data_IF_086351102541
#
_entry.id   IF_086351102541
#
_cell.length_a   1.000
_cell.length_b   1.000
_cell.length_c   1.000
_cell.angle_alpha   90.00
_cell.angle_beta   90.00
_cell.angle_gamma   90.00
#
_symmetry.space_group_name_H-M   'P 1'
#
loop_
_entity.id
_entity.type
_entity.pdbx_description
1 polymer ?
#
# COMPACT_ATOMS: atom_id res chain seq x y z
N UNK A 1 3.40 3.07 31.04
CA UNK A 1 2.92 4.74 31.11
C UNK A 1 2.75 5.04 29.54
N UNK A 2 1.65 5.60 29.26
CA UNK A 2 1.73 5.84 27.81
C UNK A 2 2.12 7.75 27.99
N UNK A 3 3.33 7.83 27.02
CA UNK A 3 3.44 9.33 27.25
C UNK A 3 2.94 9.64 26.44
N UNK A 4 2.59 11.09 26.14
CA UNK A 4 1.32 12.02 25.84
C UNK A 4 2.23 11.98 24.13
N UNK A 5 2.05 12.29 23.03
CA UNK A 5 2.87 12.60 21.98
C UNK A 5 2.78 13.77 22.11
N UNK A 6 4.49 14.16 22.13
CA UNK A 6 4.69 15.60 22.14
C UNK A 6 5.16 15.88 20.82
N UNK A 7 4.94 17.00 20.17
CA UNK A 7 4.72 17.42 18.87
C UNK A 7 6.01 18.44 19.44
N UNK A 8 7.21 18.25 19.48
CA UNK A 8 8.24 18.54 19.95
C UNK A 8 9.11 19.25 18.49
N UNK A 9 9.74 20.21 18.04
CA UNK A 9 11.10 20.43 17.17
C UNK A 9 11.80 19.33 17.15
N UNK A 10 12.56 19.03 16.26
CA UNK A 10 13.26 18.33 15.94
C UNK A 10 14.51 17.74 17.21
N UNK A 11 15.16 19.12 17.33
CA UNK A 11 15.80 19.14 18.91
C UNK A 11 15.22 18.39 19.73
N UNK A 12 14.47 18.43 20.37
CA UNK A 12 13.35 18.17 21.29
C UNK A 12 13.38 16.74 21.45
N UNK A 13 12.90 16.11 20.19
CA UNK A 13 13.52 14.65 19.51
C UNK A 13 14.33 14.02 20.46
N UNK A 14 15.63 14.53 19.88
CA UNK A 14 16.87 14.41 19.86
C UNK A 14 17.38 14.18 21.22
N UNK A 15 16.91 15.30 21.75
CA UNK A 15 17.76 15.43 22.97
C UNK A 15 17.18 14.29 23.78
N UNK A 16 15.75 13.84 23.71
CA UNK A 16 14.94 13.33 24.82
C UNK A 16 15.32 11.51 24.24
N UNK A 17 15.57 11.66 23.14
CA UNK A 17 16.82 10.09 22.84
C UNK A 17 18.14 9.94 23.36
N UNK A 18 18.44 10.88 23.56
CA UNK A 18 20.21 10.66 23.95
C UNK A 18 19.76 11.00 25.77
N UNK A 19 18.50 11.47 26.35
CA UNK A 19 18.37 11.26 27.60
C UNK A 19 17.42 9.70 28.04
N UNK A 20 16.88 9.43 27.40
CA UNK A 20 16.37 7.60 26.95
C UNK A 20 17.81 6.79 27.21
N UNK A 21 18.55 7.07 26.08
CA UNK A 21 20.20 6.00 26.06
C UNK A 21 20.99 6.26 27.21
N UNK A 22 21.05 8.13 27.79
CA UNK A 22 21.81 7.56 28.77
C UNK A 22 21.24 6.90 30.39
N UNK A 23 19.89 6.97 30.04
CA UNK A 23 18.95 6.38 31.19
C UNK A 23 18.69 5.13 31.37
N UNK A 24 19.34 3.88 30.04
CA UNK A 24 18.68 2.87 29.64
C UNK A 24 17.12 2.32 29.36
N UNK A 25 16.31 3.60 29.03
CA UNK A 25 15.22 4.04 28.74
C UNK A 25 14.66 3.29 27.54
N UNK A 26 13.78 2.60 27.03
CA UNK A 26 13.05 1.99 25.84
C UNK A 26 12.72 3.40 25.34
N UNK A 27 12.94 4.04 24.37
CA UNK A 27 12.00 5.03 23.39
C UNK A 27 11.33 4.55 21.90
N UNK A 28 9.79 5.01 22.14
CA UNK A 28 9.25 4.63 20.85
C UNK A 28 9.27 5.70 20.10
N UNK A 29 10.04 6.10 18.73
CA UNK A 29 10.16 7.20 17.46
C UNK A 29 8.97 6.56 16.69
N UNK A 30 7.91 7.66 16.27
CA UNK A 30 7.62 7.47 15.01
C UNK A 30 8.17 7.73 13.99
N UNK A 31 9.09 7.03 13.03
CA UNK A 31 10.04 7.69 11.86
C UNK A 31 9.41 9.05 10.79
N UNK A 32 10.25 10.04 10.24
CA UNK A 32 9.81 10.89 9.25
C UNK A 32 10.49 10.16 7.75
N UNK A 33 9.70 10.05 6.70
CA UNK A 33 10.11 10.05 5.43
C UNK A 33 11.77 10.04 5.54
N UNK A 34 12.18 10.91 5.92
CA UNK A 34 14.03 10.80 5.61
C UNK A 34 14.66 9.75 6.91
N UNK A 35 14.22 9.27 8.08
CA UNK A 35 14.54 8.63 9.09
C UNK A 35 13.99 7.59 8.08
N UNK A 36 13.17 7.12 7.98
CA UNK A 36 13.09 6.08 7.18
C UNK A 36 14.13 5.44 5.86
N UNK A 37 13.77 6.45 5.06
CA UNK A 37 15.35 6.58 3.76
C UNK A 37 16.96 6.08 3.92
N UNK A 38 17.05 6.67 5.23
CA UNK A 38 18.39 6.57 6.20
C UNK A 38 18.70 5.47 7.01
N UNK A 39 17.38 4.45 7.39
CA UNK A 39 17.54 3.20 7.61
C UNK A 39 18.02 2.39 6.51
N UNK A 40 18.22 2.70 5.33
CA UNK A 40 17.89 1.59 4.36
C UNK A 40 19.48 1.75 3.81
N UNK A 41 20.37 3.18 4.56
CA UNK A 41 21.86 3.68 4.58
C UNK A 41 22.83 2.56 4.54
N UNK A 42 23.72 2.63 3.74
CA UNK A 42 25.26 1.55 4.12
C UNK A 42 25.83 2.13 5.05
N UNK A 43 26.26 1.63 6.03
CA UNK A 43 27.15 2.05 7.15
C UNK A 43 28.87 2.26 6.27
N UNK A 44 29.11 2.56 5.70
CA UNK A 44 30.83 2.57 5.62
C UNK A 44 31.40 3.90 6.65
N UNK A 45 32.91 3.58 6.27
CA UNK A 45 34.45 4.51 6.97
C UNK A 45 34.49 5.55 6.13
N UNK A 46 35.04 6.44 6.42
CA UNK A 46 35.59 7.31 5.58
C UNK A 46 36.67 7.85 6.31
N UNK A 47 38.19 7.35 6.47
CA UNK A 47 39.00 7.46 7.51
C UNK A 47 38.42 7.09 8.82
N UNK A 48 38.76 8.28 10.26
CA UNK A 48 38.31 8.04 11.42
C UNK A 48 36.60 8.06 11.57
N UNK A 49 35.80 8.38 10.46
CA UNK A 49 34.29 9.09 10.89
C UNK A 49 33.39 8.34 9.98
N UNK A 50 32.25 7.61 11.27
CA UNK A 50 31.40 6.78 9.99
C UNK A 50 30.16 7.61 9.15
N UNK A 51 29.99 7.35 7.98
CA UNK A 51 29.23 7.82 7.63
C UNK A 51 27.79 6.80 6.90
N UNK A 52 26.59 7.19 6.90
CA UNK A 52 25.66 6.73 6.14
C UNK A 52 25.34 7.03 4.69
N UNK A 53 26.10 6.12 3.90
CA UNK A 53 25.60 6.37 2.73
C UNK A 53 24.39 5.82 2.25
N UNK A 54 23.74 6.67 1.90
CA UNK A 54 22.16 6.34 0.90
C UNK A 54 22.21 6.27 -0.39
N UNK A 55 22.35 4.96 -0.60
CA UNK A 55 22.57 4.65 -1.95
C UNK A 55 20.65 4.81 -2.30
N UNK A 56 20.55 4.85 -3.46
CA UNK A 56 18.93 4.70 -4.38
C UNK A 56 18.39 3.08 -3.91
N UNK A 57 17.57 3.03 -3.82
CA UNK A 57 16.97 1.55 -3.43
C UNK A 57 17.83 0.88 -4.64
N UNK A 58 18.32 0.01 -4.60
CA UNK A 58 18.85 -1.18 -6.01
C UNK A 58 18.90 -2.33 -4.71
N UNK A 59 18.00 -3.43 -4.88
CA UNK A 59 18.53 -4.71 -4.80
C UNK A 59 19.23 -5.90 -5.82
N UNK A 60 20.52 -6.16 -4.88
CA UNK A 60 21.38 -6.88 -5.40
C UNK A 60 20.71 -7.68 -6.71
N UNK A 61 21.44 -8.05 -7.78
CA UNK A 61 21.26 -9.01 -8.80
C UNK A 61 20.81 -10.33 -8.41
N UNK A 62 21.59 -11.16 -6.79
CA UNK A 62 21.07 -12.23 -6.08
C UNK A 62 19.44 -12.32 -5.59
N UNK A 63 19.22 -11.23 -5.16
CA UNK A 63 17.86 -10.46 -4.22
C UNK A 63 16.91 -10.53 -5.11
N UNK A 64 16.92 -10.19 -6.63
CA UNK A 64 16.37 -9.95 -7.64
C UNK A 64 16.13 -10.63 -8.45
N UNK A 65 16.99 -11.61 -8.25
CA UNK A 65 16.68 -13.24 -9.03
C UNK A 65 15.63 -14.03 -8.20
N UNK A 66 16.28 -14.52 -7.02
CA UNK A 66 15.96 -15.12 -5.82
C UNK A 66 14.06 -15.10 -5.63
N UNK A 67 14.03 -13.27 -5.82
CA UNK A 67 12.55 -13.21 -5.68
C UNK A 67 11.91 -12.87 -6.87
N UNK A 68 12.51 -12.59 -8.49
CA UNK A 68 11.47 -13.80 -8.92
C UNK A 68 11.49 -14.82 -9.12
N UNK A 69 12.32 -15.80 -8.87
CA UNK A 69 12.07 -16.83 -8.20
C UNK A 69 10.78 -17.36 -7.83
N UNK A 70 10.90 -17.14 -6.21
CA UNK A 70 9.87 -17.22 -5.74
C UNK A 70 8.46 -16.52 -6.12
N UNK A 71 8.31 -15.38 -6.80
CA UNK A 71 7.15 -14.81 -7.68
C UNK A 71 6.90 -16.07 -8.38
N UNK A 72 7.58 -16.20 -9.75
CA UNK A 72 7.32 -17.47 -10.73
C UNK A 72 6.77 -19.01 -9.69
N UNK A 73 7.64 -19.29 -8.97
CA UNK A 73 6.76 -20.28 -8.17
C UNK A 73 5.90 -20.46 -7.46
N UNK A 74 5.81 -19.82 -6.70
CA UNK A 74 4.45 -19.57 -6.11
C UNK A 74 3.20 -19.31 -6.76
N UNK A 75 3.44 -18.07 -7.49
CA UNK A 75 2.39 -18.17 -8.87
C UNK A 75 1.52 -19.07 -9.42
N UNK A 76 2.59 -19.68 -9.88
CA UNK A 76 2.20 -21.19 -10.96
C UNK A 76 1.83 -21.89 -9.84
N UNK A 77 2.17 -22.56 -8.83
CA UNK A 77 1.56 -23.40 -7.72
C UNK A 77 0.58 -23.02 -7.42
N UNK A 78 0.40 -21.33 -7.23
CA UNK A 78 -1.42 -21.25 -6.55
C UNK A 78 -2.03 -21.33 -7.90
N UNK A 79 -1.72 -21.08 -8.94
CA UNK A 79 -2.58 -20.92 -10.20
C UNK A 79 -3.40 -22.36 -10.52
N UNK A 80 -2.28 -23.59 -10.41
CA UNK A 80 -2.68 -24.88 -10.66
C UNK A 80 -3.64 -25.58 -9.44
N UNK A 81 -3.35 -25.29 -8.38
CA UNK A 81 -4.10 -24.87 -6.96
C UNK A 81 -5.45 -24.47 -7.00
N UNK A 82 -5.87 -23.34 -7.66
CA UNK A 82 -6.99 -22.59 -7.64
C UNK A 82 -7.97 -22.59 -8.68
N UNK A 83 -7.21 -23.58 -9.91
CA UNK A 83 -7.51 -23.68 -10.87
C UNK A 83 -9.06 -23.67 -11.42
N UNK A 84 -9.60 -24.64 -10.23
CA UNK A 84 -11.10 -25.04 -10.15
C UNK A 84 -11.71 -24.15 -9.96
N UNK A 85 -11.12 -23.45 -8.34
CA UNK A 85 -12.03 -22.17 -7.71
C UNK A 85 -12.13 -20.96 -9.20
N UNK A 86 -10.55 -21.07 -9.67
CA UNK A 86 -11.10 -19.71 -11.05
C UNK A 86 -12.29 -19.99 -12.31
N UNK A 87 -12.27 -21.16 -12.15
CA UNK A 87 -13.16 -22.37 -13.04
C UNK A 87 -14.63 -21.93 -13.20
N UNK A 88 -14.75 -22.38 -11.62
CA UNK A 88 -16.34 -22.28 -10.67
C UNK A 88 -16.69 -20.85 -10.84
N UNK A 89 -15.74 -19.85 -10.35
CA UNK A 89 -15.92 -18.32 -10.24
C UNK A 89 -16.18 -17.81 -11.54
N UNK A 90 -15.42 -18.10 -12.71
CA UNK A 90 -15.74 -17.15 -13.87
C UNK A 90 -17.04 -17.47 -14.51
N UNK A 91 -17.61 -18.98 -14.20
CA UNK A 91 -18.95 -19.44 -14.23
C UNK A 91 -19.93 -18.54 -13.89
N UNK A 92 -19.47 -18.23 -12.27
CA UNK A 92 -20.42 -17.58 -11.39
C UNK A 92 -20.51 -16.50 -11.94
N UNK A 93 -19.74 -15.59 -11.80
CA UNK A 93 -19.63 -14.23 -12.90
C UNK A 93 -20.31 -14.35 -14.12
N UNK A 94 -19.98 -14.89 -15.11
CA UNK A 94 -20.58 -15.09 -16.41
C UNK A 94 -22.33 -15.42 -16.20
N UNK A 95 -22.74 -16.15 -15.17
CA UNK A 95 -24.12 -16.25 -15.38
C UNK A 95 -24.51 -15.01 -14.46
N UNK A 96 -24.04 -14.58 -13.70
CA UNK A 96 -24.93 -13.32 -12.96
C UNK A 96 -25.43 -12.60 -13.74
N UNK A 97 -25.10 -12.20 -14.74
CA UNK A 97 -25.39 -10.59 -15.59
C UNK A 97 -24.90 -10.80 -16.88
N UNK A 98 -24.46 -11.89 -17.85
CA UNK A 98 -23.85 -12.50 -19.10
C UNK A 98 -22.60 -11.78 -19.03
N UNK A 99 -22.06 -10.47 -18.70
CA UNK A 99 -21.42 -9.88 -19.10
C UNK A 99 -19.75 -10.28 -18.87
N UNK A 100 -18.71 -9.42 -19.24
CA UNK A 100 -17.27 -10.15 -19.26
C UNK A 100 -16.68 -11.06 -17.84
N UNK A 101 -16.16 -11.58 -17.45
CA UNK A 101 -15.71 -12.42 -16.66
C UNK A 101 -14.75 -11.81 -15.75
N UNK A 102 -14.01 -11.01 -16.69
CA UNK A 102 -12.45 -10.48 -15.97
C UNK A 102 -12.76 -8.39 -16.27
N UNK A 103 -12.29 -8.16 -15.13
CA UNK A 103 -11.95 -6.53 -14.58
C UNK A 103 -11.07 -6.31 -15.52
N UNK A 104 -10.94 -5.61 -15.82
CA UNK A 104 -9.31 -4.49 -16.49
C UNK A 104 -9.12 -3.33 -16.46
N UNK A 105 -7.82 -2.83 -15.47
CA UNK A 105 -7.86 -1.61 -15.14
C UNK A 105 -6.20 -1.01 -15.55
N UNK A 106 -5.92 -0.06 -16.05
CA UNK A 106 -4.37 0.65 -15.92
C UNK A 106 -4.67 1.06 -14.03
N UNK A 107 -3.04 0.87 -14.29
CA UNK A 107 -2.16 0.73 -13.02
C UNK A 107 -0.87 0.94 -13.20
N UNK A 108 -0.01 1.69 -12.18
CA UNK A 108 1.59 1.80 -11.96
C UNK A 108 2.35 0.78 -11.25
N UNK A 109 3.57 0.36 -11.75
CA UNK A 109 3.93 -0.53 -11.16
C UNK A 109 5.41 0.36 -10.91
N UNK A 110 6.56 -0.59 -11.03
CA UNK A 110 7.69 0.02 -10.89
C UNK A 110 8.23 1.04 -12.44
N UNK A 111 9.19 2.16 -11.72
CA UNK A 111 9.49 3.10 -12.36
C UNK A 111 8.41 3.96 -13.60
N UNK A 112 6.88 3.77 -12.49
CA UNK A 112 5.67 4.52 -13.36
C UNK A 112 5.36 4.05 -14.25
N UNK A 113 6.07 2.49 -15.01
CA UNK A 113 5.13 1.98 -15.58
C UNK A 113 3.86 1.36 -15.64
N UNK A 114 3.02 1.95 -16.48
CA UNK A 114 2.04 1.45 -16.67
C UNK A 114 1.58 -0.19 -17.23
N UNK A 115 0.38 -0.78 -16.22
CA UNK A 115 0.03 -1.80 -17.00
C UNK A 115 -1.40 -2.88 -16.92
N UNK A 116 -2.24 -3.35 -17.36
CA UNK A 116 -3.11 -4.05 -17.03
C UNK A 116 -3.53 -4.74 -16.00
N UNK A 117 -3.92 -4.63 -14.55
CA UNK A 117 -4.00 -5.54 -13.81
C UNK A 117 -5.38 -6.19 -14.32
N UNK A 118 -5.83 -7.71 -13.45
CA UNK A 118 -6.76 -8.60 -13.89
C UNK A 118 -7.08 -8.74 -12.63
N UNK A 119 -8.75 -8.77 -12.33
CA UNK A 119 -9.26 -8.65 -11.42
C UNK A 119 -10.59 -9.51 -12.32
N UNK A 120 -11.57 -10.59 -11.45
CA UNK A 120 -12.69 -10.72 -11.37
C UNK A 120 -14.10 -9.52 -11.36
N UNK A 121 -14.68 -9.59 -12.22
CA UNK A 121 -15.58 -8.61 -12.39
C UNK A 121 -16.56 -8.73 -11.14
N UNK A 122 -16.67 -7.44 -10.15
CA UNK A 122 -17.35 -7.68 -8.73
C UNK A 122 -18.39 -6.71 -9.07
N UNK A 123 -18.82 -6.01 -9.95
CA UNK A 123 -19.47 -4.56 -10.20
C UNK A 123 -20.11 -5.30 -11.75
N UNK A 124 -21.10 -4.09 -11.47
CA UNK A 124 -22.37 -4.19 -12.93
C UNK A 124 -21.82 -3.72 -14.32
N UNK A 125 -21.82 -4.03 -15.03
CA UNK A 125 -21.02 -3.87 -16.25
C UNK A 125 -21.51 -1.99 -16.28
N UNK A 126 -20.43 -1.13 -16.74
CA UNK A 126 -20.42 0.38 -16.85
C UNK A 126 -20.52 0.88 -15.63
N UNK A 127 -20.08 0.29 -14.45
CA UNK A 127 -20.37 0.78 -12.94
C UNK A 127 -19.46 2.35 -13.16
N UNK A 128 -18.62 2.29 -13.47
CA UNK A 128 -17.51 3.78 -13.53
C UNK A 128 -18.16 4.80 -14.92
N UNK A 129 -18.83 4.63 -15.52
CA UNK A 129 -19.26 5.39 -16.61
C UNK A 129 -20.00 6.65 -15.98
N UNK A 130 -21.46 6.19 -14.97
CA UNK A 130 -21.66 7.53 -14.75
C UNK A 130 -20.83 8.75 -13.47
N UNK A 131 -20.14 8.12 -12.61
CA UNK A 131 -19.92 8.63 -11.66
C UNK A 131 -18.48 9.29 -11.61
N UNK A 132 -17.51 8.32 -12.79
CA UNK A 132 -15.72 8.95 -12.78
C UNK A 132 -15.39 7.50 -12.28
N UNK A 133 -14.20 7.70 -11.35
CA UNK A 133 -13.22 6.83 -10.34
C UNK A 133 -13.84 7.05 -9.01
N UNK A 134 -14.77 6.73 -8.92
CA UNK A 134 -15.07 6.88 -7.37
C UNK A 134 -14.70 6.04 -6.45
N UNK A 135 -14.22 6.16 -5.07
CA UNK A 135 -13.51 4.88 -4.20
C UNK A 135 -15.04 4.11 -3.82
N UNK A 136 -14.93 2.73 -3.87
CA UNK A 136 -16.13 2.24 -3.42
C UNK A 136 -16.56 1.99 -2.01
N UNK A 137 -18.07 2.50 -1.61
CA UNK A 137 -18.23 2.34 -0.52
C UNK A 137 -18.73 1.26 0.04
N UNK A 138 -18.89 1.22 1.29
CA UNK A 138 -19.50 -0.41 2.72
C UNK A 138 -20.73 -1.03 2.09
N UNK A 139 -21.97 0.18 1.32
CA UNK A 139 -23.26 -0.38 1.28
C UNK A 139 -22.98 0.17 -0.85
N UNK A 140 -22.37 -0.39 -1.64
CA UNK A 140 -21.85 0.11 -3.16
C UNK A 140 -22.99 -0.64 -3.61
N UNK A 141 -24.40 -0.05 -4.43
CA UNK A 141 -25.11 -0.67 -4.70
C UNK A 141 -24.90 -1.31 -6.56
N UNK A 142 -23.30 -0.78 -6.88
CA UNK A 142 -23.18 -1.43 -8.20
C UNK A 142 -22.28 -2.75 -8.19
N UNK A 143 -22.05 -3.14 -6.57
CA UNK A 143 -21.85 -4.42 -6.66
C UNK A 143 -22.67 -5.74 -6.63
N UNK A 144 -22.24 -6.20 -7.50
CA UNK A 144 -23.17 -7.50 -7.58
C UNK A 144 -23.30 -8.41 -6.52
N UNK A 145 -24.11 -9.55 -6.33
CA UNK A 145 -24.80 -10.36 -5.28
C UNK A 145 -23.27 -11.51 -5.47
N UNK A 146 -22.86 -11.94 -6.01
CA UNK A 146 -21.50 -13.04 -6.59
C UNK A 146 -20.35 -11.80 -5.81
N UNK A 147 -20.38 -10.52 -6.49
CA UNK A 147 -19.47 -9.87 -6.74
C UNK A 147 -18.94 -9.34 -4.77
N UNK A 148 -20.10 -9.48 -4.07
CA UNK A 148 -20.29 -8.93 -2.92
C UNK A 148 -18.97 -10.75 -2.24
N UNK A 149 -19.29 -11.59 -2.30
CA UNK A 149 -18.97 -13.18 -1.96
C UNK A 149 -17.48 -12.88 -2.21
N UNK A 150 -17.16 -12.14 -3.54
CA UNK A 150 -15.75 -12.39 -4.28
C UNK A 150 -14.91 -11.29 -3.42
N UNK A 151 -15.29 -10.40 -3.11
CA UNK A 151 -14.35 -9.04 -2.13
C UNK A 151 -14.64 -9.44 -0.98
N UNK A 152 -15.10 -10.43 -0.51
CA UNK A 152 -15.34 -10.39 1.16
C UNK A 152 -14.69 -11.92 1.32
N UNK A 153 -13.95 -12.65 0.20
CA UNK A 153 -13.33 -13.22 0.41
C UNK A 153 -12.24 -13.70 -0.50
N UNK A 154 -11.89 -12.03 -0.83
CA UNK A 154 -10.54 -11.65 -1.92
C UNK A 154 -10.41 -12.55 -3.03
N UNK A 155 -11.17 -13.58 -3.12
CA UNK A 155 -11.09 -14.38 -4.70
C UNK A 155 -11.08 -13.04 -6.05
N UNK A 156 -11.56 -12.26 -5.89
CA UNK A 156 -11.59 -11.29 -6.89
C UNK A 156 -9.99 -11.17 -7.60
N UNK A 157 -9.30 -11.37 -6.21
CA UNK A 157 -7.59 -10.88 -7.12
C UNK A 157 -6.94 -12.06 -7.20
N UNK A 158 -7.45 -13.18 -7.40
CA UNK A 158 -6.99 -14.25 -7.95
C UNK A 158 -6.51 -14.26 -9.26
N UNK A 159 -7.01 -13.42 -10.43
CA UNK A 159 -6.14 -13.43 -11.93
C UNK A 159 -5.27 -12.45 -11.45
N UNK A 160 -4.79 -11.71 -10.54
CA UNK A 160 -3.76 -11.08 -10.82
C UNK A 160 -2.13 -11.96 -10.49
N UNK A 161 -2.66 -12.70 -10.32
CA UNK A 161 -1.52 -14.36 -10.44
C UNK A 161 -1.13 -14.11 -11.59
N UNK A 162 -1.82 -14.25 -12.68
CA UNK A 162 -0.99 -14.03 -14.26
C UNK A 162 -0.63 -12.96 -14.43
N UNK A 163 -0.77 -11.63 -13.85
CA UNK A 163 -0.17 -10.40 -13.89
C UNK A 163 1.54 -11.07 -13.36
N UNK A 164 1.66 -11.31 -12.01
CA UNK A 164 2.97 -11.96 -11.62
C UNK A 164 4.00 -12.72 -12.59
N UNK A 165 2.88 -13.57 -12.93
CA UNK A 165 3.82 -14.36 -13.93
C UNK A 165 4.18 -14.02 -15.20
N UNK A 166 3.79 -12.76 -15.70
CA UNK A 166 4.28 -11.85 -16.72
C UNK A 166 4.95 -11.12 -16.46
N UNK A 167 5.18 -10.92 -15.67
CA UNK A 167 6.05 -9.97 -14.75
C UNK A 167 5.72 -8.40 -14.30
N UNK A 168 4.56 -8.23 -14.65
CA UNK A 168 4.22 -6.80 -14.28
C UNK A 168 4.58 -6.52 -12.81
N UNK A 169 3.83 -7.55 -11.88
CA UNK A 169 3.56 -7.64 -10.58
C UNK A 169 4.22 -8.24 -9.85
N UNK A 170 4.52 -8.36 -8.25
CA UNK A 170 5.20 -9.32 -7.19
C UNK A 170 4.18 -9.69 -6.42
N UNK A 171 4.46 -10.82 -5.57
CA UNK A 171 3.75 -11.53 -4.64
C UNK A 171 3.40 -10.03 -3.50
N UNK A 172 4.99 -9.84 -3.06
CA UNK A 172 5.07 -8.74 -2.04
C UNK A 172 5.47 -6.98 -2.64
N UNK A 173 4.83 -6.09 -2.45
CA UNK A 173 5.30 -5.23 -2.97
C UNK A 173 4.22 -3.51 -2.56
N UNK A 174 5.00 -2.58 -2.58
CA UNK A 174 2.97 -1.62 -2.39
C UNK A 174 2.44 -1.51 -3.44
N UNK A 175 0.98 -1.95 -3.07
CA UNK A 175 -0.49 -1.55 -4.04
C UNK A 175 -0.41 -0.55 -4.91
N UNK A 176 -0.90 -1.33 -6.42
CA UNK A 176 -0.70 -0.82 -7.49
C UNK A 176 -1.88 0.25 -7.13
N UNK A 177 -1.32 2.00 -7.56
CA UNK A 177 -2.28 2.55 -7.40
C UNK A 177 -2.43 2.98 -8.86
N UNK A 178 -4.40 4.09 -9.29
CA UNK A 178 -4.39 4.51 -10.46
C UNK A 178 -3.26 5.84 -10.73
N UNK A 179 -2.84 5.96 -11.78
CA UNK A 179 -2.26 7.06 -12.29
C UNK A 179 -2.33 8.58 -11.56
N UNK A 180 -3.98 8.27 -12.04
CA UNK A 180 -4.81 9.89 -11.56
C UNK A 180 -4.45 9.87 -10.28
N UNK A 181 -4.28 9.08 -9.50
CA UNK A 181 -4.78 9.30 -7.92
C UNK A 181 -3.16 9.11 -6.91
N UNK A 182 -2.11 8.81 -8.17
CA UNK A 182 -0.63 8.96 -8.22
C UNK A 182 -0.61 10.83 -8.27
N UNK A 183 -0.49 11.27 -9.65
CA UNK A 183 -0.63 12.32 -9.96
C UNK A 183 -1.52 13.54 -8.63
N UNK A 184 -2.42 12.69 -8.22
CA UNK A 184 -3.53 13.75 -7.03
C UNK A 184 -2.30 13.88 -6.16
N UNK A 185 -1.87 12.28 -5.76
CA UNK A 185 -1.29 12.91 -4.33
C UNK A 185 0.32 13.57 -4.23
N UNK A 186 0.78 13.59 -5.94
CA UNK A 186 1.62 14.05 -5.79
C UNK A 186 2.10 15.70 -6.11
N UNK A 187 0.94 15.68 -5.82
CA UNK A 187 0.90 17.52 -6.07
C UNK A 187 0.98 18.15 -4.73
N UNK A 188 0.30 17.36 -3.62
CA UNK A 188 0.72 17.76 -2.32
C UNK A 188 2.02 17.17 -1.41
N UNK A 189 2.05 16.13 -1.99
CA UNK A 189 3.42 15.23 -1.19
C UNK A 189 3.78 14.09 -2.56
N UNK A 190 4.99 15.13 -3.39
CA UNK A 190 6.12 14.90 -4.33
C UNK A 190 6.88 13.82 -3.77
N UNK A 191 6.88 13.61 -2.94
CA UNK A 191 7.84 11.67 -2.25
C UNK A 191 6.80 10.51 -2.68
N UNK A 192 4.85 10.66 -3.38
CA UNK A 192 4.61 9.67 -3.02
C UNK A 192 4.87 8.63 -4.26
N UNK A 193 5.80 9.19 -5.00
CA UNK A 193 6.32 8.55 -6.47
C UNK A 193 7.19 7.72 -5.87
N UNK A 194 7.99 7.76 -4.72
CA UNK A 194 8.69 6.65 -3.99
C UNK A 194 8.60 5.30 -3.63
N UNK A 195 7.27 4.88 -4.11
CA UNK A 195 7.00 3.29 -3.88
C UNK A 195 6.86 2.81 -5.07
N UNK A 196 7.05 3.50 -6.06
CA UNK A 196 6.99 3.12 -7.41
C UNK A 196 8.70 2.55 -7.66
N UNK A 197 9.27 2.58 -6.96
CA UNK A 197 11.24 2.36 -7.17
C UNK A 197 11.39 0.51 -7.32
N UNK A 198 9.93 -0.17 -6.88
CA UNK A 198 9.78 -1.33 -7.01
C UNK A 198 8.84 -2.13 -7.39
N UNK A 199 8.54 -3.13 -8.01
CA UNK A 199 7.07 -3.32 -8.52
C UNK A 199 6.34 -3.56 -7.32
N UNK A 200 4.81 -3.64 -8.19
CA UNK A 200 3.72 -3.46 -7.40
C UNK A 200 3.24 -4.76 -6.95
N UNK A 201 2.95 -5.06 -5.85
CA UNK A 201 2.79 -6.47 -4.90
C UNK A 201 1.02 -6.56 -4.73
N UNK A 202 0.68 -7.84 -4.91
CA UNK A 202 -0.60 -8.55 -4.54
C UNK A 202 -0.96 -8.27 -3.12
N UNK A 203 0.28 -7.97 -2.30
CA UNK A 203 0.44 -8.17 -1.04
C UNK A 203 1.40 -7.39 -0.38
N UNK A 204 1.15 -6.52 0.75
CA UNK A 204 2.24 -5.68 0.90
C UNK A 204 2.11 -5.04 2.80
N UNK A 205 3.63 -4.53 3.09
CA UNK A 205 3.52 -3.70 4.33
C UNK A 205 2.00 -3.33 4.55
N UNK A 206 1.90 -1.96 3.84
CA UNK A 206 0.76 -1.04 3.92
C UNK A 206 -0.44 -1.89 3.95
N UNK A 207 -0.42 -2.87 3.41
CA UNK A 207 -2.09 -3.93 3.49
C UNK A 207 -1.83 -4.79 4.49
N UNK A 208 -1.08 -5.12 4.98
CA UNK A 208 -0.80 -6.07 6.23
C UNK A 208 -1.46 -5.62 7.40
N UNK A 209 -0.39 -4.40 7.30
CA UNK A 209 -0.10 -3.34 8.80
C UNK A 209 -1.06 -2.26 8.98
N UNK A 210 -1.38 -1.51 7.72
CA UNK A 210 -2.57 -0.32 7.95
C UNK A 210 -3.76 -0.89 7.92
N UNK A 211 -4.67 -0.07 8.28
CA UNK A 211 -6.02 0.07 8.56
C UNK A 211 -6.50 0.97 6.70
N UNK A 212 -8.22 0.55 7.27
CA UNK A 212 -8.91 1.38 5.66
C UNK A 212 -8.87 2.74 5.93
N UNK A 213 -8.51 3.50 7.02
CA UNK A 213 -8.33 4.53 7.31
C UNK A 213 -6.83 5.19 7.56
N UNK A 214 -6.37 4.48 6.67
CA UNK A 214 -4.52 4.82 6.75
C UNK A 214 -4.25 6.12 5.61
N UNK A 215 -3.69 7.11 6.34
CA UNK A 215 -3.75 8.29 5.65
C UNK A 215 -2.62 8.09 4.37
N UNK A 216 -2.70 8.61 3.13
CA UNK A 216 -1.58 8.28 2.02
C UNK A 216 -0.46 8.73 2.41
N UNK A 217 -0.24 9.62 3.19
CA UNK A 217 1.29 9.65 3.76
C UNK A 217 1.63 8.67 4.59
N UNK A 218 0.83 8.19 5.99
CA UNK A 218 1.15 6.69 6.59
C UNK A 218 1.84 5.38 5.47
N UNK A 219 0.73 5.24 4.23
CA UNK A 219 0.44 4.16 3.18
C UNK A 219 2.21 4.46 2.99
N UNK A 220 2.47 5.66 2.81
CA UNK A 220 3.68 5.63 1.92
C UNK A 220 5.57 5.41 3.13
N UNK A 221 4.40 6.18 4.09
CA UNK A 221 5.92 5.60 5.03
C UNK A 221 5.66 4.00 5.34
N UNK A 222 5.29 3.17 5.20
CA UNK A 222 4.73 1.51 5.31
C UNK A 222 5.19 0.97 3.93
N UNK A 223 5.25 1.67 2.97
CA UNK A 223 5.84 1.17 1.86
C UNK A 223 7.27 1.27 1.81
N UNK A 224 7.53 2.60 2.07
CA UNK A 224 9.37 3.07 1.79
C UNK A 224 9.54 2.08 3.35
N UNK A 225 9.20 1.81 4.71
CA UNK A 225 9.71 0.82 5.35
C UNK A 225 9.87 -0.65 5.00
N UNK A 226 8.98 -0.81 3.94
CA UNK A 226 9.22 -2.32 2.99
C UNK A 226 10.28 -2.14 1.90
N UNK A 227 10.85 -0.93 1.99
CA UNK A 227 11.00 -1.06 0.07
C UNK A 227 12.72 -0.82 0.76
N UNK A 228 13.00 0.03 2.08
CA UNK A 228 14.35 0.56 2.30
C UNK A 228 15.06 -1.01 3.56
N UNK A 229 14.15 -1.75 3.73
CA UNK A 229 14.42 -2.47 5.04
C UNK A 229 13.98 -4.01 4.35
N UNK A 230 14.27 -4.14 2.64
CA UNK A 230 13.86 -5.44 2.30
C UNK A 230 14.57 -6.61 2.53
N UNK A 231 14.25 -7.53 2.69
CA UNK A 231 14.29 -9.06 2.83
C UNK A 231 13.63 -10.19 2.55
N UNK A 232 14.33 -11.27 2.04
CA UNK A 232 13.63 -12.36 1.44
C UNK A 232 12.35 -12.95 2.63
N UNK A 233 13.54 -12.78 3.57
CA UNK A 233 12.12 -13.68 4.82
C UNK A 233 10.86 -12.63 4.98
N UNK A 234 11.27 -11.54 4.93
CA UNK A 234 9.97 -10.32 5.05
C UNK A 234 9.06 -10.40 4.15
N UNK A 235 9.61 -10.81 2.98
CA UNK A 235 8.46 -11.41 2.01
C UNK A 235 7.40 -12.77 2.11
N UNK A 236 8.70 -13.53 2.72
CA UNK A 236 7.72 -14.78 3.11
C UNK A 236 7.16 -14.62 4.48
N UNK A 237 6.95 -13.48 5.03
CA UNK A 237 6.81 -13.05 6.47
C UNK A 237 5.36 -12.37 6.04
N UNK A 238 5.10 -11.46 5.31
CA UNK A 238 4.01 -10.76 4.55
C UNK A 238 2.88 -11.58 4.14
N UNK A 239 3.75 -12.78 3.13
CA UNK A 239 2.53 -14.08 2.41
C UNK A 239 1.82 -14.71 3.53
N UNK A 240 2.62 -15.05 4.09
CA UNK A 240 2.01 -16.22 6.25
C UNK A 240 1.10 -15.01 6.16
N UNK A 241 1.31 -13.84 7.26
CA UNK A 241 0.15 -12.42 7.45
C UNK A 241 -0.82 -12.49 6.69
N UNK A 242 -0.98 -12.62 5.52
CA UNK A 242 -1.77 -12.15 4.12
C UNK A 242 -2.74 -13.27 4.40
N UNK A 243 -2.52 -14.62 3.70
CA UNK A 243 -3.16 -15.22 4.16
C UNK A 243 -3.60 -15.67 5.67
N UNK A 244 -3.44 -15.60 6.53
CA UNK A 244 -3.87 -15.49 8.07
C UNK A 244 -5.08 -14.60 8.42
N UNK A 245 -4.71 -13.72 7.53
CA UNK A 245 -5.45 -12.38 7.64
C UNK A 245 -6.83 -12.71 6.52
N UNK A 246 -6.56 -13.24 5.28
CA UNK A 246 -7.64 -13.96 3.98
C UNK A 246 -8.58 -15.12 5.15
N UNK A 247 -7.90 -15.67 5.95
CA UNK A 247 -8.57 -16.94 6.30
C UNK A 247 -9.49 -16.35 7.48
N UNK A 248 -9.21 -14.72 8.18
CA UNK A 248 -10.08 -14.12 9.43
C UNK A 248 -11.39 -13.71 8.57
N UNK A 249 -12.78 -13.72 8.56
CA UNK A 249 -13.67 -13.23 8.04
C UNK A 249 -13.78 -11.43 8.65
N UNK A 250 -13.53 -11.02 9.83
CA UNK A 250 -13.82 -10.05 10.42
C UNK A 250 -12.37 -9.07 10.07
N UNK A 251 -11.35 -9.42 9.55
CA UNK A 251 -10.54 -8.48 8.79
C UNK A 251 -11.46 -7.22 7.37
N UNK A 252 -12.17 -7.81 6.80
CA UNK A 252 -12.90 -7.35 5.70
C UNK A 252 -13.44 -6.19 6.09
N UNK A 253 -13.91 -6.33 7.27
CA UNK A 253 -15.23 -4.84 8.16
C UNK A 253 -14.80 -3.46 8.05
N UNK A 254 -14.67 -2.87 7.37
CA UNK A 254 -14.46 -0.99 7.74
C UNK A 254 -14.99 -0.34 8.58
N UNK A 255 -14.69 0.07 9.44
CA UNK A 255 -15.08 0.96 10.71
C UNK A 255 -16.01 1.63 9.96
N UNK A 256 -17.59 2.40 10.47
CA UNK A 256 -18.75 2.71 9.93
C UNK A 256 -18.09 4.31 9.70
N UNK A 257 -18.28 4.64 8.49
CA UNK A 257 -18.35 5.81 7.74
C UNK A 257 -18.14 6.65 8.72
N UNK A 258 -16.81 7.52 9.00
CA UNK A 258 -16.96 9.20 9.31
C UNK A 258 -16.66 9.72 7.82
N UNK A 259 -17.23 9.96 6.60
CA UNK A 259 -16.47 11.47 5.82
C UNK A 259 -15.67 12.16 6.49
N UNK A 260 -14.28 12.43 5.90
CA UNK A 260 -14.25 13.55 6.34
C UNK A 260 -14.94 14.97 5.46
N UNK A 261 -15.41 15.73 6.51
CA UNK A 261 -16.31 16.68 5.31
C UNK A 261 -15.45 17.25 4.62
N UNK A 262 -15.48 18.12 3.01
CA UNK A 262 -14.94 18.58 2.75
C UNK A 262 -15.04 20.10 3.17
N UNK A 263 -15.67 20.68 3.70
CA UNK A 263 -15.68 21.55 4.42
C UNK A 263 -14.53 22.63 5.74
N UNK A 264 -13.83 22.07 6.30
CA UNK A 264 -13.05 22.55 7.23
C UNK A 264 -11.81 22.86 6.30
N UNK A 265 -11.81 23.78 5.62
CA UNK A 265 -10.57 24.91 5.00
C UNK A 265 -11.71 26.20 4.93
N UNK A 266 -10.80 27.24 6.25
CA UNK A 266 -10.56 28.40 5.87
C UNK A 266 -11.19 28.88 7.17
N UNK A 267 -10.29 29.01 8.13
CA UNK A 267 -10.08 30.21 9.14
C UNK A 267 -8.93 31.32 8.84
N UNK A 268 -9.79 31.55 7.84
CA UNK A 268 -8.68 33.13 7.87
C UNK A 268 -9.14 33.79 8.66
N UNK A 269 -8.55 34.25 9.68
CA UNK A 269 -8.31 35.82 10.68
C UNK A 269 -8.13 36.46 10.20
N UNK A 270 -8.72 37.54 9.31
CA UNK A 270 -8.95 38.67 8.71
C UNK A 270 -8.67 39.52 9.99
N UNK A 271 -7.43 39.95 10.29
CA UNK A 271 -7.48 41.25 10.88
C UNK A 271 -7.92 42.58 10.51
N UNK A 272 -9.42 43.18 11.03
CA UNK A 272 -9.73 44.17 11.04
C UNK A 272 -9.49 45.47 12.60
N UNK A 273 -8.17 46.37 11.09
CA UNK A 273 -8.18 47.61 11.79
C UNK A 273 -9.64 48.02 11.92
N UNK A 274 -9.39 48.94 13.11
CA UNK A 274 -10.47 50.04 14.06
C UNK A 274 -10.02 51.09 14.49
N UNK A 275 -9.77 51.91 13.69
CA UNK A 275 -9.17 53.47 14.10
C UNK A 275 -10.16 53.78 15.14
N UNK A 276 -10.07 54.38 16.56
CA UNK A 276 -11.05 55.16 16.79
C UNK A 276 -11.36 56.07 18.22
N UNK A 277 -10.44 56.79 18.72
CA UNK A 277 -10.33 57.58 20.04
C UNK A 277 -10.05 57.11 21.16
#
# INVERSE_FOLDING_TARGET
EIMPSLVGSEMCIRDRLKYCYMCEKRAYVVPKLSDLILMGAERIHVFDTPFLLSRGYALSFDERLLKRLLDLVLSFVLLVVTSPILVLVSAAVKLCDGGPVFYRQVRCTKDDQLFTIIKFRSMVVDAESSEGPVLASRHDDRVTVVGRFLRASRLDELPQLFNILKGDMSFVGPRPERPEMIQAYERDMPEFRFRTRVKAGLTGYAQVYGKYNTSPYDKLKLDLFYIENYSLWQDIKLILMTLKTVLKPSAAEGVPGEQPDPGTQSGRTTDKGGTGR
#
